data_IF_308193435400
#
_entry.id   IF_308193435400
#
_cell.length_a   1.000
_cell.length_b   1.000
_cell.length_c   1.000
_cell.angle_alpha   90.00
_cell.angle_beta   90.00
_cell.angle_gamma   90.00
#
_symmetry.space_group_name_H-M   'P 1'
#
loop_
_entity.id
_entity.type
_entity.pdbx_description
1 polymer ?
#
# COMPACT_ATOMS: atom_id res chain seq x y z
N UNK A 1 2.40 1.85 -18.67
CA UNK A 1 2.11 1.70 -17.33
C UNK A 1 0.74 1.15 -16.98
N UNK A 2 0.78 0.21 -16.38
CA UNK A 2 -0.94 -0.32 -16.34
C UNK A 2 -1.12 -0.72 -14.92
N UNK A 3 -0.77 0.56 -13.79
CA UNK A 3 0.03 0.13 -12.40
C UNK A 3 -1.27 -0.98 -11.60
N UNK A 4 -2.40 -0.44 -12.28
CA UNK A 4 -3.79 -1.33 -11.26
C UNK A 4 -3.54 -2.60 -11.70
N UNK A 5 -3.04 -3.37 -12.80
CA UNK A 5 -3.46 -4.66 -13.49
C UNK A 5 -2.22 -5.26 -12.68
N UNK A 6 -1.29 -4.50 -12.51
CA UNK A 6 0.27 -4.84 -12.32
C UNK A 6 -0.47 -5.09 -10.53
N UNK A 7 -0.54 -4.02 -10.02
CA UNK A 7 -1.34 -4.16 -8.58
C UNK A 7 -2.23 -5.70 -8.45
N UNK A 8 -3.39 -5.95 -9.03
CA UNK A 8 -4.33 -6.83 -9.15
C UNK A 8 -3.56 -8.28 -8.96
N UNK A 9 -2.68 -8.38 -10.05
CA UNK A 9 -2.09 -9.28 -10.30
C UNK A 9 -1.30 -9.85 -9.17
N UNK A 10 -0.57 -8.91 -8.33
CA UNK A 10 0.47 -9.48 -7.17
C UNK A 10 -0.64 -9.55 -6.17
N UNK A 11 -1.47 -8.70 -5.72
CA UNK A 11 -2.28 -8.92 -4.73
C UNK A 11 -2.90 -10.26 -5.45
N UNK A 12 -3.75 -10.75 -5.93
CA UNK A 12 -4.25 -11.83 -6.06
C UNK A 12 -3.41 -13.19 -5.78
N UNK A 13 -1.84 -12.97 -5.98
CA UNK A 13 -0.72 -14.30 -5.63
C UNK A 13 -1.19 -14.26 -4.09
N UNK A 14 -0.42 -12.84 -3.81
CA UNK A 14 -0.82 -13.10 -2.42
C UNK A 14 -1.37 -13.14 -1.23
N UNK A 15 -2.82 -13.20 -1.74
CA UNK A 15 -4.08 -13.91 -1.18
C UNK A 15 -3.78 -14.89 -1.23
N UNK A 16 -3.35 -16.03 -2.13
CA UNK A 16 -3.20 -17.11 -2.55
C UNK A 16 -1.86 -18.14 -1.59
N UNK A 17 -1.31 -16.69 -0.34
CA UNK A 17 0.06 -17.45 0.35
C UNK A 17 -0.65 -17.41 1.65
N UNK A 18 0.03 -18.65 2.73
CA UNK A 18 -0.36 -19.07 3.61
C UNK A 18 -0.14 -18.33 5.14
N UNK A 19 0.65 -17.26 4.78
CA UNK A 19 1.43 -16.21 5.81
C UNK A 19 -0.16 -15.66 6.13
N UNK A 20 0.07 -15.46 7.61
CA UNK A 20 -1.25 -14.51 7.94
C UNK A 20 -0.66 -12.85 7.89
N UNK A 21 0.32 -12.53 8.19
CA UNK A 21 0.57 -11.22 6.96
C UNK A 21 0.88 -11.12 6.36
N UNK A 22 0.12 -10.69 5.32
CA UNK A 22 0.50 -10.19 4.09
C UNK A 22 1.18 -8.76 4.01
N UNK A 23 2.08 -8.32 3.13
CA UNK A 23 2.39 -6.54 2.91
C UNK A 23 2.61 -6.84 1.13
N UNK A 24 1.99 -5.62 0.83
CA UNK A 24 2.62 -5.07 -0.74
C UNK A 24 3.22 -4.18 -0.85
N UNK A 25 4.00 -4.10 -1.48
CA UNK A 25 4.82 -2.93 -1.45
C UNK A 25 5.27 -2.92 -3.16
N UNK A 26 4.40 -1.16 -3.19
CA UNK A 26 4.61 -1.04 -4.91
C UNK A 26 5.79 0.25 -5.13
N UNK A 27 6.90 -0.47 -5.69
CA UNK A 27 7.57 0.53 -6.32
C UNK A 27 7.87 1.39 -7.44
N UNK A 28 7.05 2.44 -7.91
CA UNK A 28 7.11 3.36 -9.25
C UNK A 28 7.47 4.28 -9.67
N UNK A 29 8.36 4.90 -10.80
CA UNK A 29 8.11 5.87 -11.07
C UNK A 29 7.49 6.76 -11.97
N UNK A 30 6.51 6.46 -11.45
CA UNK A 30 5.57 7.28 -12.60
C UNK A 30 3.86 7.09 -12.10
N UNK A 31 2.50 7.78 -13.00
CA UNK A 31 1.90 7.74 -13.19
C UNK A 31 1.41 6.43 -14.34
N UNK A 32 0.59 6.11 -14.37
CA UNK A 32 -0.11 4.79 -14.93
C UNK A 32 -0.49 5.40 -16.44
N UNK A 33 0.38 5.27 -17.35
CA UNK A 33 0.18 5.55 -18.66
C UNK A 33 -0.07 5.07 -19.77
N UNK A 34 -0.77 4.24 -20.59
CA UNK A 34 -0.41 3.51 -22.11
C UNK A 34 -1.14 3.92 -22.93
N UNK A 35 -0.12 4.12 -23.78
CA UNK A 35 -0.70 5.03 -25.25
C UNK A 35 -1.71 4.50 -25.98
N UNK A 36 -1.58 2.97 -26.23
CA UNK A 36 -2.99 2.11 -26.89
C UNK A 36 -4.21 2.54 -26.32
N UNK A 37 -4.31 2.58 -24.83
CA UNK A 37 -5.30 2.49 -23.75
C UNK A 37 -5.85 4.06 -23.88
N UNK A 38 -4.77 5.16 -24.07
CA UNK A 38 -5.61 6.28 -23.91
C UNK A 38 -5.97 6.91 -24.79
N UNK A 39 -5.18 6.32 -26.49
CA UNK A 39 -5.89 6.58 -27.74
C UNK A 39 -7.63 6.31 -27.93
N UNK A 40 -7.79 5.08 -27.16
CA UNK A 40 -9.38 4.99 -27.86
C UNK A 40 -10.42 4.91 -26.17
N UNK A 41 -9.85 5.76 -24.81
CA UNK A 41 -10.41 5.98 -23.38
C UNK A 41 -10.28 7.19 -23.14
N UNK A 42 -11.19 7.66 -22.05
CA UNK A 42 -11.28 9.24 -21.69
C UNK A 42 -9.17 8.68 -21.08
N UNK A 43 -8.38 9.88 -20.90
CA UNK A 43 -7.67 9.98 -20.19
C UNK A 43 -7.20 10.02 -19.07
N UNK A 44 -8.46 10.00 -18.28
CA UNK A 44 -8.16 9.60 -16.67
C UNK A 44 -8.94 8.18 -16.92
N UNK A 45 -8.67 7.57 -17.49
CA UNK A 45 -9.77 5.51 -17.11
C UNK A 45 -8.32 4.96 -16.45
N UNK A 46 -7.03 4.89 -17.28
CA UNK A 46 -5.84 4.65 -16.24
C UNK A 46 -5.77 5.14 -14.52
N UNK A 47 -5.83 5.88 -14.64
CA UNK A 47 -5.94 6.58 -13.17
C UNK A 47 -6.71 6.38 -11.78
N UNK A 48 -8.08 6.37 -12.80
CA UNK A 48 -10.09 5.83 -12.11
C UNK A 48 -9.74 4.21 -11.84
N UNK A 49 -8.94 3.46 -12.57
CA UNK A 49 -8.59 2.50 -12.41
C UNK A 49 -7.75 2.37 -11.41
N UNK A 50 -6.53 2.60 -11.10
CA UNK A 50 -5.80 2.22 -10.28
C UNK A 50 -6.08 3.24 -8.76
N UNK A 51 -6.79 4.26 -8.54
CA UNK A 51 -7.46 4.43 -7.53
C UNK A 51 -8.35 3.15 -7.08
N UNK A 52 -9.47 2.77 -7.92
CA UNK A 52 -10.54 1.82 -7.70
C UNK A 52 -9.44 0.50 -7.12
N UNK A 53 -8.26 0.00 -7.64
CA UNK A 53 -7.72 -1.31 -7.05
C UNK A 53 -6.91 -0.73 -5.85
N UNK A 54 -6.15 0.14 -5.41
CA UNK A 54 -5.79 0.51 -4.65
C UNK A 54 -6.95 0.56 -2.93
N UNK A 55 -7.94 1.42 -3.62
CA UNK A 55 -9.36 1.69 -2.71
C UNK A 55 -9.80 -0.05 -2.28
N UNK A 56 -9.73 -1.11 -3.51
CA UNK A 56 -10.28 -2.25 -3.07
C UNK A 56 -9.21 -3.18 -2.13
N UNK A 57 -8.26 -2.98 -2.36
CA UNK A 57 -6.92 -3.32 -1.69
C UNK A 57 -7.04 -2.87 -0.19
N UNK A 58 -6.90 -1.52 -0.24
CA UNK A 58 -6.74 -1.01 1.42
C UNK A 58 -8.39 -1.13 2.09
N UNK A 59 -9.27 -1.35 1.51
CA UNK A 59 -10.46 -1.02 2.23
C UNK A 59 -11.27 -2.70 2.31
N UNK A 60 -10.67 -3.44 1.51
CA UNK A 60 -11.92 -4.38 1.47
C UNK A 60 -10.56 -6.50 1.46
N UNK A 61 -9.51 -5.87 1.61
CA UNK A 61 -8.20 -7.42 1.85
C UNK A 61 -7.49 -6.93 2.86
N UNK A 62 -7.29 -8.11 3.21
CA UNK A 62 -6.20 -8.31 4.31
C UNK A 62 -4.77 -7.93 4.17
N UNK A 63 -4.71 -7.54 2.88
CA UNK A 63 -3.55 -7.16 2.98
C UNK A 63 -3.10 -5.56 3.27
N UNK A 64 -2.01 -5.63 3.57
CA UNK A 64 -1.66 -4.34 3.89
C UNK A 64 -0.61 -3.99 2.83
N UNK A 65 -1.31 -2.28 2.05
CA UNK A 65 -0.45 -1.97 0.65
C UNK A 65 0.24 -0.93 1.19
N UNK A 66 1.70 -0.43 0.36
CA UNK A 66 2.35 0.69 0.66
C UNK A 66 3.03 0.88 -0.38
N UNK A 67 3.56 2.31 -0.77
CA UNK A 67 4.52 2.61 -2.05
C UNK A 67 5.48 3.14 -1.73
N UNK A 68 6.16 3.61 -2.94
CA UNK A 68 7.42 4.11 -2.74
C UNK A 68 7.56 4.44 -4.20
N UNK A 69 7.28 5.84 -4.57
CA UNK A 69 7.34 6.99 -5.65
C UNK A 69 8.90 7.24 -5.77
N UNK A 70 9.70 6.58 -7.10
CA UNK A 70 11.01 7.24 -7.42
C UNK A 70 10.81 8.39 -8.57
N UNK A 71 10.91 9.65 -7.91
CA UNK A 71 11.27 11.25 -8.79
C UNK A 71 9.43 11.28 -9.39
N UNK A 72 8.36 10.51 -8.67
CA UNK A 72 6.88 10.93 -8.81
C UNK A 72 6.12 10.85 -7.04
N UNK A 73 5.26 11.50 -7.42
CA UNK A 73 4.42 11.67 -6.04
C UNK A 73 3.14 10.74 -6.26
N UNK A 74 3.76 9.50 -5.11
CA UNK A 74 2.76 8.59 -5.31
C UNK A 74 1.56 8.93 -4.23
N UNK A 75 1.88 9.91 -3.40
CA UNK A 75 1.04 9.83 -1.79
C UNK A 75 -0.20 10.36 -1.85
N UNK A 76 -0.31 11.05 -3.30
CA UNK A 76 -1.67 10.91 -3.85
C UNK A 76 -2.92 10.23 -4.00
N UNK A 77 -2.28 9.12 -4.51
CA UNK A 77 -2.90 7.19 -4.29
C UNK A 77 -2.72 6.70 -3.14
N UNK A 78 -1.84 6.27 -2.58
CA UNK A 78 -1.89 5.27 -1.75
C UNK A 78 -1.58 6.11 -0.25
N UNK A 79 -2.29 5.68 0.59
CA UNK A 79 -2.22 6.03 2.29
C UNK A 79 -1.45 5.84 3.05
N UNK A 80 -0.30 5.21 2.69
CA UNK A 80 1.39 4.64 2.85
C UNK A 80 1.67 4.60 1.69
N UNK A 81 3.26 5.85 1.97
CA UNK A 81 3.62 5.75 0.68
C UNK A 81 5.10 6.92 1.22
N UNK A 82 5.69 6.93 0.59
CA UNK A 82 7.40 7.53 0.44
C UNK A 82 7.41 8.08 -0.69
N UNK A 83 8.04 8.98 -1.23
CA UNK A 83 8.43 9.50 -2.50
C UNK A 83 10.11 10.18 -2.45
N UNK A 84 10.68 9.19 -2.92
CA UNK A 84 12.02 9.62 -2.92
C UNK A 84 12.64 10.04 -4.24
N UNK A 85 14.20 10.61 -4.29
CA UNK A 85 13.79 11.69 -5.33
C UNK A 85 15.23 11.04 -6.34
N UNK A 86 15.74 10.01 -6.09
CA UNK A 86 16.41 8.89 -7.17
C UNK A 86 16.45 7.16 -6.69
N UNK A 87 16.50 6.46 -7.52
CA UNK A 87 16.86 4.80 -7.06
C UNK A 87 17.79 4.77 -5.84
N UNK A 88 18.92 5.85 -5.32
CA UNK A 88 20.06 5.14 -4.64
C UNK A 88 19.37 5.39 -3.08
N UNK A 89 18.49 6.08 -2.96
CA UNK A 89 17.32 6.31 -1.91
C UNK A 89 16.69 5.11 -1.75
N UNK A 90 16.23 4.08 -2.57
CA UNK A 90 15.53 3.14 -2.28
C UNK A 90 15.79 2.44 -0.92
N UNK A 91 16.97 1.46 -0.96
CA UNK A 91 17.31 1.09 0.05
C UNK A 91 17.04 1.17 1.21
N UNK A 92 17.32 2.87 1.69
CA UNK A 92 16.81 3.75 2.65
C UNK A 92 15.57 3.25 3.13
N UNK A 93 14.95 3.85 2.16
CA UNK A 93 13.31 4.28 2.13
C UNK A 93 12.42 2.83 2.19
N UNK A 94 12.73 1.76 1.74
CA UNK A 94 12.25 0.20 2.20
C UNK A 94 12.27 -0.17 3.25
N UNK A 95 14.15 0.34 3.89
CA UNK A 95 13.99 -0.32 5.64
C UNK A 95 13.19 0.28 6.33
N UNK A 96 13.05 1.47 6.24
CA UNK A 96 11.73 2.99 7.07
C UNK A 96 10.72 2.49 6.89
N UNK A 97 10.23 1.71 5.68
CA UNK A 97 8.91 1.98 5.42
C UNK A 97 8.25 0.48 5.95
N UNK A 98 9.78 -0.52 6.05
CA UNK A 98 8.71 -2.10 7.14
C UNK A 98 9.35 -1.24 8.70
N UNK A 99 10.03 -0.81 9.01
CA UNK A 99 10.10 -0.71 10.38
C UNK A 99 8.90 0.09 11.02
N UNK A 100 8.20 1.39 10.44
CA UNK A 100 7.16 1.71 10.64
C UNK A 100 5.98 1.01 10.43
N UNK A 101 6.26 -0.33 9.87
CA UNK A 101 5.06 -0.35 9.27
C UNK A 101 4.65 -1.91 10.66
N UNK A 102 5.63 -2.17 11.47
CA UNK A 102 5.84 -3.27 12.59
C UNK A 102 5.73 -2.58 13.81
N UNK A 103 6.25 -0.89 13.62
CA UNK A 103 5.79 -0.72 15.17
C UNK A 103 4.56 -0.23 15.00
N UNK A 104 4.12 -0.09 14.57
CA UNK A 104 2.39 0.19 14.41
C UNK A 104 1.80 -0.72 14.79
N UNK A 105 1.92 -2.23 14.85
CA UNK A 105 1.43 -3.03 14.87
C UNK A 105 1.75 -3.20 16.93
N UNK A 106 3.06 -3.00 16.80
CA UNK A 106 3.18 -2.58 18.71
C UNK A 106 2.41 -2.15 19.24
N UNK A 107 1.77 -0.77 18.86
CA UNK A 107 0.93 -0.09 19.46
C UNK A 107 -0.91 -0.68 19.47
N UNK A 108 -1.02 -1.28 18.64
CA UNK A 108 -2.26 -1.92 18.35
C UNK A 108 -2.22 -2.85 19.84
N UNK A 109 -1.15 -3.44 19.52
CA UNK A 109 -1.31 -4.97 20.29
C UNK A 109 -1.18 -4.44 21.69
N UNK A 110 -0.91 -3.62 22.34
CA UNK A 110 -0.43 -2.42 23.29
C UNK A 110 -2.07 -2.05 23.87
N UNK A 111 -2.78 -1.49 23.09
CA UNK A 111 -4.33 -0.82 23.26
C UNK A 111 -5.20 -1.91 23.65
N UNK A 112 -4.87 -3.22 23.41
CA UNK A 112 -5.67 -4.52 23.48
C UNK A 112 -5.42 -4.50 25.27
N UNK A 113 -4.55 -4.89 25.59
CA UNK A 113 -4.27 -5.30 26.69
C UNK A 113 -4.64 -4.69 28.24
N UNK A 114 -5.37 -3.20 27.94
CA UNK A 114 -5.54 -2.05 29.39
C UNK A 114 -6.78 -2.52 29.99
N UNK A 115 -7.89 -3.34 29.48
CA UNK A 115 -9.19 -3.13 29.99
C UNK A 115 -9.66 -4.02 30.59
N UNK A 116 -9.29 -4.75 31.65
CA UNK A 116 -10.08 -5.29 32.76
C UNK A 116 -9.11 -5.78 33.94
N UNK A 117 -9.41 -5.10 35.23
CA UNK A 117 -8.84 -4.53 36.01
C UNK A 117 -9.46 -3.95 37.22
N UNK A 118 -10.67 -3.83 37.55
CA UNK A 118 -11.21 -3.34 38.86
C UNK A 118 -12.30 -3.71 39.62
N UNK A 119 -12.33 -4.89 39.87
CA UNK A 119 -13.71 -5.08 41.28
C UNK A 119 -13.04 -3.65 42.31
N UNK A 120 -14.30 -3.60 42.99
CA UNK A 120 -14.64 -3.39 44.62
C UNK A 120 -15.84 -2.90 44.61
N UNK A 121 -16.95 -3.84 45.35
CA UNK A 121 -17.04 -3.60 46.26
C UNK A 121 -18.07 -2.59 46.61
N UNK A 122 -19.26 -2.83 47.18
CA UNK A 122 -20.46 -2.31 47.72
C UNK A 122 -20.96 -3.05 48.04
#
# INVERSE_FOLDING_TARGET
>A
NIDGEALLWAHKRLLGRPEQRKILMMISDGAPVDDSTLSVNPGNYLEKHLRAVIDLIETRSPVELLAIGIGHDVTRYYRRAVTIVDAEELAGAMTEQLAALFEEQGGRERGRGGGRGMRRAG
#
